data_IF_000166669235
#
_entry.id   IF_000166669235
#
_cell.length_a   1.000
_cell.length_b   1.000
_cell.length_c   1.000
_cell.angle_alpha   90.00
_cell.angle_beta   90.00
_cell.angle_gamma   90.00
#
_symmetry.space_group_name_H-M   'P 1'
#
loop_
_entity.id
_entity.type
_entity.pdbx_description
1 polymer ?
#
# COMPACT_ATOMS: atom_id res chain seq x y z
N UNK A 1 -20.92 -7.88 -20.92
CA UNK A 1 -21.45 -7.16 -21.61
C UNK A 1 -20.27 -5.61 -22.03
N UNK A 2 -19.68 -5.30 -20.96
CA UNK A 2 -18.78 -4.07 -21.55
C UNK A 2 -17.77 -4.15 -22.16
N UNK A 3 -17.33 -5.30 -22.03
CA UNK A 3 -15.75 -5.75 -23.13
C UNK A 3 -16.30 -6.35 -24.48
N UNK A 4 -17.42 -6.64 -24.39
CA UNK A 4 -18.47 -7.36 -25.88
C UNK A 4 -18.64 -5.29 -26.75
N UNK A 5 -18.87 -4.54 -26.16
CA UNK A 5 -19.13 -3.05 -26.62
C UNK A 5 -18.01 -2.54 -26.97
N UNK A 6 -16.76 -2.68 -26.23
CA UNK A 6 -15.54 -2.33 -26.38
C UNK A 6 -15.06 -3.19 -27.55
N UNK A 7 -14.89 -4.12 -27.79
CA UNK A 7 -14.14 -5.18 -29.01
C UNK A 7 -15.07 -4.22 -30.28
N UNK A 8 -16.71 -4.06 -30.17
CA UNK A 8 -17.63 -3.85 -31.03
C UNK A 8 -17.01 -2.50 -32.02
N UNK A 9 -16.64 -1.79 -30.67
CA UNK A 9 -16.42 -0.37 -30.87
C UNK A 9 -15.04 -0.33 -32.36
N UNK A 10 -13.76 -1.33 -32.46
CA UNK A 10 -13.10 -1.28 -33.70
C UNK A 10 -13.73 -1.52 -34.93
N UNK A 11 -13.55 -1.13 -35.90
CA UNK A 11 -13.73 -0.88 -37.27
C UNK A 11 -12.55 -1.91 -38.01
N UNK A 12 -11.26 -1.56 -37.66
CA UNK A 12 -10.51 -2.24 -38.50
C UNK A 12 -9.24 -2.90 -38.08
N UNK A 13 -8.72 -1.85 -36.37
CA UNK A 13 -7.65 -3.15 -36.20
C UNK A 13 -7.99 -3.08 -34.62
N UNK A 14 -7.95 -3.72 -33.36
CA UNK A 14 -8.09 -4.18 -31.91
C UNK A 14 -6.50 -4.81 -31.62
N UNK A 15 -6.05 -3.58 -30.42
CA UNK A 15 -4.76 -3.76 -29.69
C UNK A 15 -6.20 -4.34 -28.31
N UNK A 16 -5.42 -5.23 -27.81
CA UNK A 16 -5.55 -5.92 -26.32
C UNK A 16 -4.34 -6.32 -25.66
N UNK A 17 -4.22 -5.12 -24.55
CA UNK A 17 -2.64 -5.31 -24.15
C UNK A 17 -3.12 -5.64 -22.37
N UNK A 18 -2.13 -6.36 -21.43
CA UNK A 18 -2.50 -6.39 -19.82
C UNK A 18 -1.34 -6.54 -19.27
N UNK A 19 -1.32 -6.30 -17.91
CA UNK A 19 0.23 -6.47 -17.22
C UNK A 19 0.08 -7.16 -15.86
N UNK A 20 0.83 -8.06 -16.09
CA UNK A 20 0.98 -8.87 -14.96
C UNK A 20 1.55 -8.19 -13.99
N UNK A 21 1.84 -6.97 -12.98
CA UNK A 21 1.71 -6.07 -11.69
C UNK A 21 1.55 -4.79 -12.43
N UNK A 22 0.85 -4.05 -11.56
CA UNK A 22 0.68 -2.69 -11.67
C UNK A 22 0.72 -2.53 -10.18
N UNK A 23 1.11 -0.94 -10.29
CA UNK A 23 0.88 0.10 -8.86
C UNK A 23 -0.53 1.25 -8.53
N UNK A 24 -1.45 0.29 -8.26
CA UNK A 24 -2.90 0.86 -7.74
C UNK A 24 -2.59 1.40 -6.46
N UNK A 25 -3.27 2.71 -6.32
CA UNK A 25 -3.09 3.44 -4.63
C UNK A 25 -1.72 3.56 -3.86
N UNK A 26 -0.70 3.40 -4.53
CA UNK A 26 0.74 3.50 -4.15
C UNK A 26 0.68 2.24 -3.86
N UNK A 27 0.22 0.60 -4.04
CA UNK A 27 0.58 -0.42 -3.65
C UNK A 27 0.80 -1.28 -4.77
N UNK A 28 1.68 -1.71 -5.10
CA UNK A 28 2.11 -2.90 -6.21
C UNK A 28 0.95 -4.06 -6.00
N UNK A 29 0.34 -4.64 -7.31
CA UNK A 29 -0.70 -5.58 -7.25
C UNK A 29 -0.36 -6.07 -8.58
N UNK A 30 -0.26 -7.85 -8.52
CA UNK A 30 -0.20 -8.35 -9.43
C UNK A 30 -1.49 -8.63 -9.73
N UNK A 31 -1.63 -8.72 -11.13
CA UNK A 31 -2.74 -8.98 -11.77
C UNK A 31 -3.24 -10.58 -12.68
N UNK A 32 -4.04 -11.07 -12.48
CA UNK A 32 -4.18 -12.04 -13.65
C UNK A 32 -4.73 -11.58 -14.83
N UNK A 33 -4.67 -12.30 -15.86
CA UNK A 33 -4.77 -11.96 -17.27
C UNK A 33 -6.76 -12.15 -17.25
N UNK A 34 -7.50 -11.18 -17.54
CA UNK A 34 -8.70 -11.32 -18.12
C UNK A 34 -9.28 -11.95 -18.42
N UNK A 35 -10.30 -13.07 -18.06
CA UNK A 35 -10.90 -14.37 -18.33
C UNK A 35 -11.53 -14.01 -19.57
N UNK A 36 -11.75 -13.20 -20.06
CA UNK A 36 -12.64 -12.91 -21.60
C UNK A 36 -11.20 -12.75 -22.79
N UNK A 37 -9.86 -13.00 -22.20
CA UNK A 37 -9.04 -13.01 -23.42
C UNK A 37 -8.82 -14.56 -23.50
N UNK A 38 -9.18 -15.58 -22.64
CA UNK A 38 -9.51 -16.79 -23.34
C UNK A 38 -10.66 -17.49 -23.53
N UNK A 39 -11.54 -16.51 -23.64
CA UNK A 39 -12.95 -17.07 -24.34
C UNK A 39 -13.13 -16.43 -26.09
N UNK A 40 -12.13 -15.92 -26.69
CA UNK A 40 -11.85 -15.34 -28.00
C UNK A 40 -11.23 -16.61 -28.44
N UNK A 41 -10.48 -17.09 -28.26
CA UNK A 41 -9.96 -18.15 -28.74
C UNK A 41 -8.68 -17.55 -29.52
N UNK A 42 -7.18 -19.05 -29.28
CA UNK A 42 -5.98 -18.54 -29.52
C UNK A 42 -5.80 -18.25 -31.39
N UNK A 43 -6.66 -18.45 -32.40
CA UNK A 43 -6.97 -18.43 -33.70
C UNK A 43 -7.28 -17.16 -34.19
N UNK A 44 -7.87 -16.23 -33.24
CA UNK A 44 -8.46 -14.73 -33.24
C UNK A 44 -6.98 -13.76 -33.09
N UNK A 45 -6.03 -13.96 -32.29
CA UNK A 45 -5.19 -13.33 -31.64
C UNK A 45 -3.71 -13.77 -32.41
N UNK A 46 -3.43 -12.17 -33.22
CA UNK A 46 -1.99 -12.29 -33.29
C UNK A 46 -1.20 -11.89 -32.26
N UNK A 47 0.01 -13.12 -31.77
CA UNK A 47 1.06 -12.72 -30.86
C UNK A 47 1.72 -12.26 -31.33
N UNK A 48 1.79 -10.92 -31.46
CA UNK A 48 2.59 -9.82 -31.79
C UNK A 48 3.33 -9.51 -30.19
N UNK A 49 4.08 -10.37 -28.97
CA UNK A 49 4.47 -9.54 -28.23
C UNK A 49 5.92 -9.44 -28.51
N UNK A 50 6.46 -8.43 -28.79
CA UNK A 50 7.92 -8.18 -28.97
C UNK A 50 8.59 -8.27 -27.78
N UNK A 51 8.69 -8.67 -26.78
CA UNK A 51 9.40 -9.67 -25.73
C UNK A 51 9.06 -11.00 -25.45
N UNK A 52 10.53 -11.32 -25.66
CA UNK A 52 10.93 -13.14 -25.94
C UNK A 52 10.43 -13.74 -24.76
N UNK A 53 9.28 -15.34 -26.08
CA UNK A 53 9.77 -16.28 -25.30
C UNK A 53 9.39 -16.45 -23.27
N UNK A 54 8.57 -15.77 -22.69
CA UNK A 54 8.22 -16.12 -21.11
C UNK A 54 7.15 -17.61 -21.51
N UNK A 55 7.35 -18.69 -21.42
CA UNK A 55 6.61 -19.76 -22.01
C UNK A 55 5.38 -19.77 -21.88
N UNK A 56 4.11 -19.32 -22.89
CA UNK A 56 2.69 -19.87 -22.94
C UNK A 56 2.93 -20.87 -22.48
N UNK A 57 2.30 -20.59 -20.92
CA UNK A 57 1.32 -22.27 -20.20
C UNK A 57 0.32 -21.56 -21.12
N UNK A 58 -0.06 -22.98 -21.77
CA UNK A 58 -1.67 -22.65 -22.11
C UNK A 58 -2.60 -22.36 -21.54
N UNK A 59 -3.50 -21.80 -22.04
CA UNK A 59 -4.46 -21.34 -20.51
C UNK A 59 -5.72 -22.74 -20.61
N UNK A 60 -5.27 -23.21 -19.50
CA UNK A 60 -6.27 -24.08 -19.34
C UNK A 60 -5.87 -25.13 -18.05
N UNK A 61 -4.63 -25.21 -17.38
CA UNK A 61 -4.71 -26.41 -16.60
C UNK A 61 -4.33 -25.44 -15.27
N UNK A 62 -5.44 -25.54 -14.81
CA UNK A 62 -5.73 -25.23 -12.81
C UNK A 62 -5.99 -26.88 -12.58
N UNK A 63 -4.60 -27.83 -13.20
CA UNK A 63 -4.56 -29.18 -12.82
C UNK A 63 -3.86 -28.97 -10.67
N UNK A 64 -5.04 -29.54 -10.11
CA UNK A 64 -4.07 -29.32 -9.09
C UNK A 64 -3.11 -30.51 -8.61
N UNK A 65 -1.84 -29.97 -8.74
CA UNK A 65 -0.76 -30.54 -8.36
C UNK A 65 -0.31 -30.36 -6.71
N UNK A 66 -0.72 -30.91 -6.02
CA UNK A 66 -0.73 -31.40 -4.50
C UNK A 66 0.58 -31.57 -4.40
N UNK A 67 1.95 -31.22 -3.91
CA UNK A 67 2.71 -32.03 -3.53
C UNK A 67 3.66 -31.56 -4.26
N UNK A 68 4.17 -31.10 -4.52
CA UNK A 68 6.11 -30.70 -4.50
C UNK A 68 6.48 -29.11 -3.92
N UNK A 69 7.11 -29.05 -3.23
CA UNK A 69 7.86 -27.51 -2.47
C UNK A 69 8.73 -27.11 -3.54
N UNK A 70 8.69 -25.88 -3.96
CA UNK A 70 9.63 -25.39 -5.10
C UNK A 70 10.34 -24.84 -4.42
N UNK A 71 11.99 -25.19 -4.15
CA UNK A 71 12.95 -25.02 -3.84
C UNK A 71 13.24 -22.93 -4.26
N UNK A 72 13.94 -22.18 -3.12
CA UNK A 72 14.24 -20.92 -3.46
C UNK A 72 15.34 -20.61 -4.13
N UNK A 73 14.98 -20.26 -5.41
CA UNK A 73 15.34 -20.01 -6.69
C UNK A 73 15.22 -18.39 -6.68
N UNK A 74 15.89 -17.46 -5.93
CA UNK A 74 14.95 -16.02 -5.65
C UNK A 74 15.80 -15.31 -7.17
N UNK A 75 15.02 -15.66 -8.17
CA UNK A 75 15.07 -14.98 -9.71
C UNK A 75 13.90 -14.23 -9.87
N UNK A 76 13.47 -13.28 -8.94
CA UNK A 76 12.20 -12.50 -8.78
C UNK A 76 12.93 -11.78 -10.24
N UNK A 77 12.30 -11.82 -11.39
CA UNK A 77 12.07 -10.86 -12.42
C UNK A 77 12.64 -9.52 -12.03
N UNK A 78 13.45 -8.81 -12.03
CA UNK A 78 13.84 -7.37 -11.77
C UNK A 78 13.37 -6.50 -12.85
N UNK A 79 12.26 -5.75 -12.78
CA UNK A 79 11.88 -4.52 -13.16
C UNK A 79 12.88 -4.12 -13.19
N UNK A 80 13.46 -3.72 -14.70
CA UNK A 80 13.77 -2.78 -15.44
C UNK A 80 13.28 -1.22 -15.64
N UNK A 81 12.87 -0.83 -14.33
CA UNK A 81 12.37 0.81 -14.39
C UNK A 81 13.42 1.54 -13.85
N UNK A 82 14.22 2.61 -14.58
CA UNK A 82 14.63 3.67 -13.62
C UNK A 82 13.76 4.44 -12.56
N UNK A 83 12.58 3.50 -11.75
CA UNK A 83 11.92 3.99 -10.54
C UNK A 83 13.24 3.91 -9.55
N UNK A 84 13.90 5.46 -9.21
CA UNK A 84 14.50 5.63 -8.36
C UNK A 84 13.27 5.08 -7.30
N UNK A 85 13.65 3.92 -6.32
CA UNK A 85 12.69 3.96 -5.21
C UNK A 85 13.28 5.22 -4.47
N UNK A 86 12.28 6.45 -4.41
CA UNK A 86 12.45 6.94 -3.64
C UNK A 86 12.66 6.67 -2.33
N UNK A 87 13.98 6.35 -1.25
CA UNK A 87 14.11 6.13 0.27
C UNK A 87 12.87 7.09 0.54
N UNK A 88 11.89 5.95 1.23
CA UNK A 88 11.13 6.58 1.50
C UNK A 88 11.77 7.09 2.89
N UNK A 89 12.51 8.51 2.89
CA UNK A 89 13.15 8.71 3.85
C UNK A 89 12.07 8.31 5.27
N UNK A 90 12.09 6.91 6.28
CA UNK A 90 11.27 7.00 7.71
C UNK A 90 11.48 8.48 7.64
N UNK A 91 10.18 8.54 8.79
CA UNK A 91 10.16 10.37 9.52
C UNK A 91 11.24 10.15 10.26
N UNK A 92 12.44 10.62 10.80
CA UNK A 92 13.64 10.26 10.99
C UNK A 92 12.77 11.22 13.29
N UNK A 93 12.71 10.88 14.11
CA UNK A 93 12.19 10.77 15.53
C UNK A 93 12.79 12.56 15.55
N UNK A 94 11.90 13.47 15.88
CA UNK A 94 11.98 14.48 16.37
C UNK A 94 12.84 14.92 17.70
N UNK A 95 12.63 13.75 18.01
CA UNK A 95 12.94 13.83 19.98
C UNK A 95 13.77 12.29 19.78
N UNK A 96 14.79 12.03 20.91
CA UNK A 96 15.62 11.02 21.52
C UNK A 96 14.98 10.35 21.78
N UNK A 97 14.93 8.98 21.31
CA UNK A 97 14.41 7.70 22.27
C UNK A 97 15.08 7.50 23.63
N UNK A 98 15.93 7.75 23.79
CA UNK A 98 16.61 7.58 25.04
C UNK A 98 15.98 8.50 26.29
N UNK A 99 15.51 9.53 25.64
CA UNK A 99 14.75 10.08 27.04
C UNK A 99 13.47 10.12 26.97
N UNK A 100 12.70 9.31 26.12
CA UNK A 100 10.72 9.29 25.97
C UNK A 100 10.81 8.11 26.78
N UNK A 101 9.84 8.36 27.62
CA UNK A 101 9.55 7.45 28.69
C UNK A 101 7.69 7.48 28.19
N UNK A 102 6.98 6.14 27.83
CA UNK A 102 5.54 6.46 27.42
C UNK A 102 4.76 6.36 28.95
N UNK A 103 3.81 7.47 28.52
CA UNK A 103 2.78 7.43 29.53
C UNK A 103 1.39 6.09 28.87
N UNK A 104 0.93 5.52 30.26
CA UNK A 104 -0.10 4.87 29.87
C UNK A 104 -1.41 5.94 28.99
N UNK A 105 -2.27 5.62 28.23
CA UNK A 105 -3.24 6.24 27.56
C UNK A 105 -4.32 6.36 28.59
N UNK A 106 -4.46 5.89 29.84
CA UNK A 106 -5.48 6.41 30.84
C UNK A 106 -5.37 7.83 31.59
N UNK A 107 -4.39 7.78 31.90
CA UNK A 107 -3.66 9.07 32.16
C UNK A 107 -3.68 10.32 31.75
N UNK A 108 -3.85 10.00 30.24
CA UNK A 108 -4.06 11.25 29.28
C UNK A 108 -5.42 11.88 29.28
N UNK A 109 -5.30 13.32 29.47
CA UNK A 109 -6.33 14.25 29.42
C UNK A 109 -6.61 15.26 28.57
N UNK A 110 -7.99 16.00 28.62
CA UNK A 110 -7.74 17.02 27.80
C UNK A 110 -7.33 18.06 28.29
N UNK A 111 -6.14 18.89 27.49
CA UNK A 111 -5.46 20.13 28.25
C UNK A 111 -3.91 19.55 28.81
N UNK A 112 -3.87 18.69 29.00
CA UNK A 112 -2.48 18.22 28.81
C UNK A 112 -1.44 18.65 27.87
N UNK A 113 -0.50 18.71 28.41
CA UNK A 113 0.73 19.10 27.33
C UNK A 113 1.46 16.96 27.17
N UNK A 114 1.51 16.82 26.07
CA UNK A 114 2.54 16.24 25.52
C UNK A 114 3.20 16.10 24.58
N UNK A 115 4.23 14.76 24.74
CA UNK A 115 5.71 14.93 24.03
C UNK A 115 5.16 13.63 22.80
N UNK A 116 5.62 13.66 21.51
CA UNK A 116 5.49 12.21 20.40
C UNK A 116 6.99 12.25 19.45
N UNK A 117 7.34 11.02 19.48
CA UNK A 117 8.17 11.04 18.68
C UNK A 117 8.81 11.62 17.28
N UNK A 118 7.62 11.72 16.81
CA UNK A 118 7.68 12.03 15.22
C UNK A 118 7.27 13.39 15.25
N UNK A 119 6.75 13.97 16.24
CA UNK A 119 5.52 15.46 16.38
C UNK A 119 5.97 16.64 17.06
N UNK A 120 6.92 15.67 17.94
CA UNK A 120 7.39 16.53 19.07
C UNK A 120 6.33 17.26 20.18
N UNK A 121 6.81 18.58 20.56
CA UNK A 121 5.52 18.52 21.79
C UNK A 121 4.20 19.04 20.90
N UNK A 122 3.22 18.67 21.84
CA UNK A 122 1.55 19.03 21.93
C UNK A 122 0.90 19.62 22.65
N UNK A 123 -0.21 20.28 22.36
CA UNK A 123 -1.35 19.55 23.49
C UNK A 123 -2.42 19.48 23.28
N UNK A 124 -2.94 18.70 24.36
CA UNK A 124 -4.49 17.88 23.99
C UNK A 124 -5.41 18.48 23.71
N UNK A 125 -6.22 18.73 22.77
CA UNK A 125 -7.78 19.37 22.53
C UNK A 125 -8.84 18.73 23.05
N UNK A 126 -8.79 17.61 22.56
CA UNK A 126 -10.64 17.21 22.61
C UNK A 126 -9.46 15.48 23.06
N UNK A 127 -10.71 14.41 23.47
CA UNK A 127 -10.22 13.10 23.23
C UNK A 127 -11.74 12.28 23.13
N UNK A 128 -12.05 12.09 21.93
CA UNK A 128 -13.04 11.35 21.78
C UNK A 128 -13.47 9.50 21.89
N UNK A 129 -14.49 8.92 21.77
CA UNK A 129 -14.38 7.80 22.02
C UNK A 129 -14.17 6.58 22.90
N UNK A 130 -14.89 5.33 23.12
CA UNK A 130 -14.94 4.78 24.39
C UNK A 130 -13.44 4.16 24.85
N UNK A 131 -13.27 3.94 25.64
CA UNK A 131 -12.25 3.55 27.01
C UNK A 131 -11.63 2.80 26.09
N UNK A 132 -11.65 1.67 24.98
CA UNK A 132 -10.11 1.07 23.91
C UNK A 132 -9.74 1.53 23.41
N UNK A 133 -10.89 2.48 22.51
CA UNK A 133 -10.65 3.25 21.33
C UNK A 133 -10.29 4.61 21.10
N UNK A 134 -9.89 5.43 22.21
CA UNK A 134 -10.00 6.92 22.83
C UNK A 134 -9.05 7.23 21.31
N UNK A 135 -9.51 8.16 21.33
CA UNK A 135 -9.09 9.35 19.84
C UNK A 135 -8.81 10.53 20.67
N UNK A 136 -7.63 10.86 20.71
CA UNK A 136 -7.02 12.33 20.90
C UNK A 136 -6.87 13.42 19.98
N UNK A 137 -7.69 14.39 19.77
CA UNK A 137 -6.90 15.60 18.84
C UNK A 137 -5.93 16.69 19.71
N UNK A 138 -4.52 16.19 18.83
CA UNK A 138 -3.52 17.05 19.53
C UNK A 138 -3.04 18.20 18.71
N UNK A 139 -2.85 19.12 19.05
CA UNK A 139 -2.32 20.14 18.09
C UNK A 139 -0.77 20.23 18.82
N UNK A 140 -0.24 20.19 17.85
CA UNK A 140 1.59 19.98 17.24
C UNK A 140 2.16 20.96 17.43
N UNK A 141 2.91 22.33 18.13
CA UNK A 141 3.86 23.01 17.89
C UNK A 141 4.68 23.07 16.53
N UNK A 142 5.60 22.10 16.36
CA UNK A 142 6.89 21.92 15.84
C UNK A 142 6.50 20.77 14.05
N UNK A 143 5.30 20.62 14.41
CA UNK A 143 4.86 20.08 12.70
C UNK A 143 3.76 21.07 12.23
N UNK A 144 4.30 21.28 10.89
CA UNK A 144 4.01 22.06 9.69
C UNK A 144 3.43 23.27 9.76
N UNK A 145 3.80 23.97 10.82
CA UNK A 145 3.20 25.37 11.26
C UNK A 145 2.28 25.55 11.97
N UNK A 146 2.14 24.49 12.98
CA UNK A 146 1.13 24.30 13.98
C UNK A 146 -0.65 23.17 13.31
N UNK A 147 -0.20 22.58 12.92
CA UNK A 147 -1.08 21.35 13.09
C UNK A 147 -2.11 20.80 13.91
N UNK A 148 -3.55 20.44 13.48
CA UNK A 148 -4.01 19.60 14.64
C UNK A 148 -3.86 18.08 13.75
N UNK A 149 -3.61 17.49 14.70
CA UNK A 149 -3.48 15.48 14.12
C UNK A 149 -4.35 15.00 14.94
N UNK A 150 -5.08 14.05 14.69
CA UNK A 150 -6.14 13.16 15.47
C UNK A 150 -5.52 11.85 15.63
N UNK A 151 -5.04 11.19 16.31
CA UNK A 151 -3.96 10.27 17.02
C UNK A 151 -4.93 9.23 17.83
N UNK A 152 -4.91 7.87 17.90
CA UNK A 152 -5.46 6.81 18.64
C UNK A 152 -4.64 6.73 19.94
N UNK A 153 -4.83 7.20 21.44
CA UNK A 153 -4.25 6.85 22.56
C UNK A 153 -3.50 5.64 22.41
N UNK A 154 -4.15 4.39 22.15
CA UNK A 154 -3.28 3.31 22.12
C UNK A 154 -2.22 2.57 21.43
N UNK A 155 -1.73 3.50 20.34
CA UNK A 155 -0.90 3.46 19.36
C UNK A 155 -0.05 4.77 19.59
N UNK A 156 -0.44 6.11 19.92
CA UNK A 156 0.29 6.63 19.75
C UNK A 156 1.93 6.89 20.22
N UNK A 157 1.94 6.22 21.70
CA UNK A 157 2.91 6.23 22.92
C UNK A 157 3.36 8.01 22.93
N UNK A 158 2.82 8.19 23.93
CA UNK A 158 2.93 9.78 24.22
C UNK A 158 3.40 9.52 25.50
N UNK A 159 4.12 10.66 25.81
CA UNK A 159 4.56 10.94 27.45
C UNK A 159 3.82 12.52 27.41
N UNK A 160 3.62 12.39 28.73
CA UNK A 160 2.76 13.39 29.40
C UNK A 160 4.15 14.02 29.96
N UNK A 161 3.97 15.15 29.90
CA UNK A 161 4.99 16.53 30.23
C UNK A 161 4.72 17.45 31.72
N UNK A 162 2.92 17.50 30.98
CA UNK A 162 2.47 18.50 32.03
C UNK A 162 0.56 18.34 32.17
#
# INVERSE_FOLDING_TARGET
RLFYVAITRAESHLVLTYSASRYRYGKQRFNQPSRFLAEIGEQHLDSSSPHGSVARAPFGRFETRMGQSPKKSSSGAKVQGNFKRGTQRKPEPVVNPADFKPSPPDQIQTGMKVLHLLFGEGKVLSIDGARDNRVATIFFKDVDGGSQKRILLKFAKLQVID
#
